data_IF_076592583372
#
_entry.id   IF_076592583372
#
_cell.length_a   1.000
_cell.length_b   1.000
_cell.length_c   1.000
_cell.angle_alpha   90.00
_cell.angle_beta   90.00
_cell.angle_gamma   90.00
#
_symmetry.space_group_name_H-M   'P 1'
#
loop_
_entity.id
_entity.type
_entity.pdbx_description
1 polymer ?
#
# COMPACT_ATOMS: atom_id res chain seq x y z
N UNK A 1 9.35 -6.45 4.69
CA UNK A 1 10.83 -5.70 4.82
C UNK A 1 10.90 -4.67 3.59
N UNK A 2 11.22 -3.04 4.82
CA UNK A 2 11.31 -2.06 3.81
C UNK A 2 13.17 -2.11 3.31
N UNK A 3 12.87 -1.49 1.47
CA UNK A 3 14.40 -1.56 1.46
C UNK A 3 14.62 0.14 1.23
N UNK A 4 16.04 0.70 1.57
CA UNK A 4 16.26 2.11 1.66
C UNK A 4 17.03 2.19 1.06
N UNK A 5 17.10 2.50 -0.32
CA UNK A 5 17.80 3.00 -1.40
C UNK A 5 18.85 4.20 -1.36
N UNK A 6 20.04 4.32 -1.12
CA UNK A 6 20.56 6.06 -1.58
C UNK A 6 20.23 6.81 -2.64
N UNK A 7 19.39 5.91 -4.02
CA UNK A 7 19.42 6.73 -4.73
C UNK A 7 18.21 5.97 -5.39
N UNK A 8 16.98 6.97 -6.15
CA UNK A 8 15.06 6.09 -6.33
C UNK A 8 15.69 4.99 -7.18
N UNK A 9 14.76 4.25 -7.06
CA UNK A 9 14.30 3.45 -7.75
C UNK A 9 15.99 2.44 -8.41
N UNK A 10 17.11 2.67 -7.23
CA UNK A 10 18.35 1.75 -7.74
C UNK A 10 18.00 0.80 -6.13
N UNK A 11 17.99 -0.52 -6.92
CA UNK A 11 17.98 -1.47 -5.68
C UNK A 11 19.17 -2.68 -6.12
N UNK A 12 19.71 -3.32 -5.10
CA UNK A 12 21.18 -3.87 -5.15
C UNK A 12 21.43 -5.22 -4.01
N UNK A 13 22.48 -5.91 -3.97
CA UNK A 13 22.91 -6.19 -2.95
C UNK A 13 23.26 -5.99 -1.74
N UNK A 14 23.92 -4.48 -1.86
CA UNK A 14 24.15 -3.79 -0.85
C UNK A 14 22.96 -2.41 -0.26
N UNK A 15 21.25 -2.45 -0.76
CA UNK A 15 20.93 -1.61 -0.32
C UNK A 15 20.08 -2.22 1.20
N UNK A 16 20.00 -1.36 1.55
CA UNK A 16 19.60 -1.53 3.36
C UNK A 16 18.45 -1.90 3.35
N UNK A 17 18.52 -2.99 4.17
CA UNK A 17 16.71 -3.86 4.25
C UNK A 17 16.61 -3.73 5.83
N UNK A 18 15.47 -3.34 6.39
CA UNK A 18 15.08 -2.80 7.50
C UNK A 18 14.00 -3.83 7.55
N UNK A 19 14.07 -4.50 8.88
CA UNK A 19 12.39 -5.09 9.13
C UNK A 19 11.33 -3.96 10.09
N UNK A 20 10.28 -3.62 8.87
CA UNK A 20 9.45 -2.72 9.52
C UNK A 20 8.02 -3.73 10.40
N UNK A 21 8.26 -5.06 10.80
CA UNK A 21 7.37 -5.71 11.51
C UNK A 21 6.86 -4.73 12.75
N UNK A 22 5.46 -4.97 12.71
CA UNK A 22 4.76 -4.26 13.89
C UNK A 22 4.49 -2.81 13.28
N UNK A 23 4.80 -2.14 11.88
CA UNK A 23 4.79 -0.86 11.72
C UNK A 23 3.32 -0.97 11.41
N UNK A 24 2.51 0.43 11.54
CA UNK A 24 1.55 0.76 10.82
C UNK A 24 1.55 1.26 9.52
N UNK A 25 1.04 0.69 8.59
CA UNK A 25 0.90 0.61 7.56
C UNK A 25 -0.19 2.03 6.61
N UNK A 26 -0.83 2.29 7.16
CA UNK A 26 -1.94 3.60 7.21
C UNK A 26 -2.47 3.70 8.51
N UNK A 27 -3.36 5.07 8.17
CA UNK A 27 -3.82 5.59 9.63
C UNK A 27 -5.25 6.53 8.93
N UNK A 28 -6.47 6.15 10.05
CA UNK A 28 -7.65 6.83 9.08
C UNK A 28 -8.24 8.00 10.58
N UNK A 29 -8.48 8.95 10.15
CA UNK A 29 -9.24 9.75 11.28
C UNK A 29 -10.65 10.28 10.61
N UNK A 30 -11.50 10.82 11.61
CA UNK A 30 -12.47 11.90 11.25
C UNK A 30 -11.67 13.23 11.56
N UNK A 31 -12.76 14.20 10.73
CA UNK A 31 -11.96 15.66 10.71
C UNK A 31 -12.52 16.40 10.56
N UNK A 32 -13.17 17.18 11.37
CA UNK A 32 -14.47 18.57 11.58
C UNK A 32 -15.87 17.07 10.69
N UNK A 33 -16.12 17.81 9.50
CA UNK A 33 -17.08 17.08 8.98
C UNK A 33 -16.79 15.37 8.05
N UNK A 34 -15.26 15.65 7.99
CA UNK A 34 -14.81 14.86 7.17
C UNK A 34 -13.82 13.32 7.41
N UNK A 35 -13.90 12.60 6.37
CA UNK A 35 -13.42 11.36 7.04
C UNK A 35 -11.93 11.46 6.14
N UNK A 36 -10.28 11.06 6.59
CA UNK A 36 -8.97 10.50 6.09
C UNK A 36 -8.77 9.87 6.40
N UNK A 37 -8.29 9.33 4.73
CA UNK A 37 -7.48 7.63 5.03
C UNK A 37 -5.98 8.02 4.73
N UNK A 38 -4.93 7.82 5.19
CA UNK A 38 -3.30 7.61 5.05
C UNK A 38 -3.02 6.68 4.60
N UNK A 39 -2.06 6.28 3.56
CA UNK A 39 -1.17 5.14 3.47
C UNK A 39 0.28 5.00 2.88
N UNK A 40 1.20 4.98 3.91
CA UNK A 40 2.82 5.03 3.43
C UNK A 40 2.97 4.11 2.14
N UNK A 41 2.13 3.25 1.48
CA UNK A 41 2.89 2.43 0.60
C UNK A 41 1.59 3.00 -0.55
N UNK A 42 1.76 3.31 -2.09
CA UNK A 42 0.69 3.31 -2.98
C UNK A 42 0.79 2.43 -4.12
N UNK A 43 2.04 1.70 -3.84
CA UNK A 43 1.56 0.45 -4.57
C UNK A 43 0.77 -0.69 -4.54
N UNK A 44 0.24 -0.83 -3.32
CA UNK A 44 -0.78 -1.93 -2.39
C UNK A 44 -2.19 -1.92 -3.41
N UNK A 45 -2.34 -0.19 -3.52
CA UNK A 45 -3.56 -0.19 -4.27
C UNK A 45 -3.77 0.41 -5.54
N UNK A 46 -2.93 -0.51 -6.20
CA UNK A 46 -2.39 -0.20 -7.82
C UNK A 46 -3.06 -1.29 -8.48
N UNK A 47 -2.96 -1.60 -9.74
CA UNK A 47 -3.79 -2.34 -10.58
C UNK A 47 -2.16 -2.91 -11.30
N UNK A 48 -1.11 -2.26 -11.07
CA UNK A 48 -0.23 -2.33 -11.68
C UNK A 48 0.55 -4.00 -12.46
N UNK A 49 1.40 -4.05 -13.53
CA UNK A 49 1.96 -5.16 -14.15
C UNK A 49 3.65 -5.00 -14.48
N UNK A 50 4.12 -5.58 -13.77
CA UNK A 50 5.52 -4.90 -14.02
C UNK A 50 6.37 -5.58 -14.08
N UNK A 51 7.46 -5.15 -14.77
CA UNK A 51 8.76 -5.57 -15.23
C UNK A 51 8.44 -7.03 -16.65
N UNK A 52 9.73 -7.69 -16.92
CA UNK A 52 9.51 -8.30 -18.37
C UNK A 52 9.06 -9.30 -17.75
N UNK A 53 8.77 -9.70 -16.19
CA UNK A 53 8.09 -11.37 -16.11
C UNK A 53 6.20 -10.91 -15.87
N UNK A 54 6.13 -9.80 -16.18
CA UNK A 54 5.03 -8.91 -15.74
C UNK A 54 3.76 -10.00 -14.44
N UNK A 55 5.00 -9.37 -13.40
CA UNK A 55 4.62 -9.34 -11.82
C UNK A 55 2.72 -8.79 -11.94
N UNK A 56 2.26 -9.21 -11.26
CA UNK A 56 1.10 -8.43 -10.40
C UNK A 56 1.33 -7.42 -9.26
N UNK A 57 1.01 -6.67 -9.43
CA UNK A 57 1.25 -5.63 -8.19
C UNK A 57 -0.08 -5.24 -7.37
N UNK A 58 0.34 -4.85 -6.08
CA UNK A 58 -0.75 -4.03 -5.47
C UNK A 58 -2.39 -4.85 -5.37
N UNK A 59 -3.52 -4.87 -5.97
CA UNK A 59 -4.93 -5.44 -6.01
C UNK A 59 -5.05 -6.79 -6.82
N UNK A 60 -4.19 -6.92 -7.66
CA UNK A 60 -3.67 -7.69 -8.81
C UNK A 60 -2.97 -9.17 -8.16
N UNK A 61 -2.16 -8.48 -7.06
CA UNK A 61 -1.27 -9.98 -6.28
C UNK A 61 -1.76 -11.09 -5.42
N UNK A 62 -1.31 -12.28 -5.97
CA UNK A 62 -1.84 -13.14 -5.44
C UNK A 62 -1.33 -13.11 -3.84
N UNK A 63 -0.29 -12.66 -3.09
CA UNK A 63 0.32 -13.04 -2.04
C UNK A 63 -0.11 -11.76 -1.34
N UNK A 64 -1.14 -10.91 -1.58
CA UNK A 64 -1.81 -9.87 -0.85
C UNK A 64 -3.28 -9.44 -1.45
N UNK A 65 -4.34 -10.59 -1.60
CA UNK A 65 -5.41 -10.61 -2.40
C UNK A 65 -6.82 -9.60 -1.35
N UNK A 66 -6.17 -9.66 0.03
CA UNK A 66 -6.86 -8.09 0.50
C UNK A 66 -6.94 -6.93 0.29
N UNK A 67 -6.08 -6.45 -0.67
CA UNK A 67 -5.92 -5.06 -1.31
C UNK A 67 -6.95 -4.29 -1.95
N UNK A 68 -7.57 -5.24 -2.16
CA UNK A 68 -8.87 -4.66 -3.09
C UNK A 68 -10.08 -4.13 -2.07
N UNK A 69 -10.20 -5.48 -1.34
CA UNK A 69 -11.60 -5.36 -0.29
C UNK A 69 -11.05 -4.16 0.24
N UNK A 70 -9.64 -4.30 0.96
CA UNK A 70 -9.50 -2.97 1.94
C UNK A 70 -9.52 -1.60 1.40
N UNK A 71 -9.10 -1.24 0.14
CA UNK A 71 -9.54 -0.25 -0.47
C UNK A 71 -11.15 -0.04 -1.06
N UNK A 72 -11.52 -0.97 -1.60
CA UNK A 72 -13.03 -0.96 -1.46
C UNK A 72 -13.73 -0.68 -0.29
N UNK A 73 -13.53 -1.16 0.77
CA UNK A 73 -14.01 -0.67 2.48
C UNK A 73 -13.29 0.85 2.85
N UNK A 74 -12.15 0.82 2.81
CA UNK A 74 -12.06 2.69 2.76
C UNK A 74 -13.12 3.60 2.05
N UNK A 75 -12.58 3.27 0.51
CA UNK A 75 -13.75 3.87 0.05
C UNK A 75 -15.29 4.18 0.44
N UNK A 76 -15.78 3.06 0.87
CA UNK A 76 -17.25 3.10 1.38
C UNK A 76 -17.09 3.63 2.96
N UNK A 77 -16.24 3.69 3.63
CA UNK A 77 -16.30 4.35 4.95
C UNK A 77 -15.77 5.98 4.76
N UNK A 78 -15.29 6.20 3.57
CA UNK A 78 -15.39 7.62 3.18
C UNK A 78 -16.30 8.16 2.49
N UNK A 79 -17.69 7.41 1.71
CA UNK A 79 -18.43 7.47 1.06
C UNK A 79 -19.82 7.46 2.18
N UNK A 80 -19.71 7.15 3.22
CA UNK A 80 -20.49 6.66 4.21
C UNK A 80 -21.30 5.76 3.75
N UNK A 81 -21.44 4.64 3.17
CA UNK A 81 -21.76 3.45 2.82
C UNK A 81 -21.54 2.13 4.10
N UNK A 82 -20.67 2.28 4.53
CA UNK A 82 -19.95 1.42 5.80
C UNK A 82 -19.72 3.02 6.65
N UNK A 83 -20.29 2.32 8.10
CA UNK A 83 -20.32 3.28 9.25
C UNK A 83 -19.48 2.57 10.52
#
# INVERSE_FOLDING_TARGET
MNFLPDTAWVFDDNTTKFNVDGWSQGAFKEFGQGKIVVFGEAAMFTAQITGPQKRKGGMNSEVAPENYQLLLNIIHWLDGKLE
#
